data_IF_517594682353
#
_entry.id   IF_517594682353
#
_cell.length_a   1.000
_cell.length_b   1.000
_cell.length_c   1.000
_cell.angle_alpha   90.00
_cell.angle_beta   90.00
_cell.angle_gamma   90.00
#
_symmetry.space_group_name_H-M   'P 1'
#
loop_
_entity.id
_entity.type
_entity.pdbx_description
1 polymer ?
#
# COMPACT_ATOMS: atom_id res chain seq x y z
N UNK A 1 -7.50 14.06 39.85
CA UNK A 1 -6.35 13.95 39.64
C UNK A 1 -6.86 12.34 39.28
N UNK A 2 -7.45 12.52 37.53
CA UNK A 2 -7.10 10.69 36.67
C UNK A 2 -7.29 11.69 35.18
N UNK A 3 -5.94 11.09 34.64
CA UNK A 3 -5.37 11.30 33.01
C UNK A 3 -6.31 10.66 32.64
N UNK A 4 -6.99 11.24 31.31
CA UNK A 4 -7.72 10.07 29.90
C UNK A 4 -6.69 9.64 29.40
N UNK A 5 -6.69 8.72 29.79
CA UNK A 5 -6.09 7.94 28.05
C UNK A 5 -5.74 8.29 27.05
N UNK A 6 -4.68 8.70 26.11
CA UNK A 6 -5.22 8.44 25.07
C UNK A 6 -5.62 7.84 24.20
N UNK A 7 -6.89 7.61 23.83
CA UNK A 7 -7.40 6.54 22.99
C UNK A 7 -7.47 7.19 21.02
N UNK A 8 -6.53 6.41 20.58
CA UNK A 8 -6.21 6.27 19.22
C UNK A 8 -7.16 7.10 18.56
N UNK A 9 -7.07 8.03 18.20
CA UNK A 9 -8.10 8.93 17.44
C UNK A 9 -8.33 8.41 16.21
N UNK A 10 -9.41 7.37 15.25
CA UNK A 10 -9.93 6.87 14.39
C UNK A 10 -9.98 8.55 13.52
N UNK A 11 -9.15 8.34 12.48
CA UNK A 11 -8.76 9.44 11.57
C UNK A 11 -10.30 9.53 10.84
N UNK A 12 -10.97 11.06 10.69
CA UNK A 12 -12.12 10.64 9.74
C UNK A 12 -12.34 10.68 8.73
N UNK A 13 -13.40 10.48 8.28
CA UNK A 13 -14.04 9.95 7.31
C UNK A 13 -13.60 10.71 5.97
N UNK A 14 -13.04 12.06 6.22
CA UNK A 14 -12.93 13.33 5.55
C UNK A 14 -11.88 12.83 4.33
N UNK A 15 -10.81 11.91 5.41
CA UNK A 15 -9.45 12.05 4.09
C UNK A 15 -9.59 11.03 3.15
N UNK A 16 -10.67 10.64 2.51
CA UNK A 16 -11.31 9.47 1.47
C UNK A 16 -11.26 10.25 -0.03
N UNK A 17 -10.96 11.77 -0.26
CA UNK A 17 -12.41 12.42 -0.94
C UNK A 17 -10.47 13.16 -1.74
N UNK A 18 -9.04 12.47 -1.36
CA UNK A 18 -8.38 12.65 -2.44
C UNK A 18 -7.55 11.94 -2.98
N UNK A 19 -8.38 10.51 -3.63
CA UNK A 19 -8.06 8.94 -3.75
C UNK A 19 -7.45 8.84 -5.08
N UNK A 20 -7.68 9.92 -5.96
CA UNK A 20 -7.00 10.08 -7.09
C UNK A 20 -5.81 10.53 -7.92
N UNK A 21 -5.87 11.64 -6.58
CA UNK A 21 -4.28 12.67 -7.17
C UNK A 21 -2.88 11.95 -7.11
N UNK A 22 -2.75 10.72 -7.68
CA UNK A 22 -1.41 10.29 -8.29
C UNK A 22 -0.55 11.09 -8.44
N UNK A 23 0.04 11.59 -7.08
CA UNK A 23 1.41 12.11 -7.27
C UNK A 23 2.38 11.47 -7.15
N UNK A 24 3.97 11.57 -7.79
CA UNK A 24 4.65 10.98 -7.30
C UNK A 24 5.07 11.97 -5.99
N UNK A 25 5.42 10.75 -5.11
CA UNK A 25 6.04 11.02 -3.84
C UNK A 25 7.32 12.02 -3.87
N UNK A 26 7.10 12.89 -3.16
CA UNK A 26 8.58 14.22 -3.03
C UNK A 26 9.27 13.58 -1.46
N UNK A 27 8.53 13.34 -0.86
CA UNK A 27 9.02 12.58 0.41
C UNK A 27 9.23 11.15 0.57
N UNK A 28 10.00 10.58 1.96
CA UNK A 28 9.73 9.63 2.12
C UNK A 28 8.52 9.61 2.61
N UNK A 29 8.18 10.47 3.92
CA UNK A 29 7.01 10.43 4.39
C UNK A 29 5.66 10.16 3.40
N UNK A 30 5.86 10.68 2.42
CA UNK A 30 4.66 10.42 0.88
C UNK A 30 4.75 9.27 0.54
N UNK A 31 5.84 8.57 0.78
CA UNK A 31 6.17 7.27 -0.01
C UNK A 31 5.86 6.24 1.22
N UNK A 32 5.79 6.42 2.40
CA UNK A 32 5.15 5.84 3.51
C UNK A 32 3.73 5.71 3.78
N UNK A 33 3.14 6.53 3.22
CA UNK A 33 1.37 6.69 3.06
C UNK A 33 1.17 6.46 2.12
N UNK A 34 1.84 6.24 0.75
CA UNK A 34 1.53 5.39 -0.26
C UNK A 34 1.30 4.12 -0.07
N UNK A 35 2.78 3.20 0.94
CA UNK A 35 2.61 1.91 0.80
C UNK A 35 1.46 1.99 2.11
N UNK A 36 0.97 2.58 3.00
CA UNK A 36 0.56 2.51 3.86
C UNK A 36 -1.29 2.25 3.19
N UNK A 37 -1.22 3.23 2.48
CA UNK A 37 -2.40 3.15 1.34
C UNK A 37 -2.74 1.89 0.58
N UNK A 38 -1.40 1.21 0.08
CA UNK A 38 -1.74 0.10 -0.16
C UNK A 38 -2.05 -1.31 0.51
N UNK A 39 -1.77 -0.98 1.83
CA UNK A 39 -2.17 -2.09 2.79
C UNK A 39 -3.53 -1.91 3.06
N UNK A 40 -3.91 -0.49 3.10
CA UNK A 40 -5.40 -0.22 3.11
C UNK A 40 -6.18 -1.17 2.07
N UNK A 41 -6.08 -1.04 0.82
CA UNK A 41 -6.71 -1.41 -0.43
C UNK A 41 -6.51 -3.04 -0.62
N UNK A 42 -5.26 -3.45 0.16
CA UNK A 42 -5.75 -5.26 0.45
C UNK A 42 -6.57 -5.30 1.24
N UNK A 43 -6.42 -5.12 2.22
CA UNK A 43 -7.40 -5.17 3.46
C UNK A 43 -8.92 -5.06 2.75
N UNK A 44 -9.30 -3.85 2.18
CA UNK A 44 -10.67 -3.60 1.50
C UNK A 44 -10.89 -4.64 0.84
N UNK A 45 -9.97 -4.73 -0.22
CA UNK A 45 -10.06 -6.14 -1.41
C UNK A 45 -10.34 -7.71 -0.66
N UNK A 46 -9.65 -7.64 0.69
CA UNK A 46 -10.10 -8.54 1.56
C UNK A 46 -11.42 -9.08 1.92
N UNK A 47 -11.81 -8.21 2.56
CA UNK A 47 -13.49 -7.41 2.69
C UNK A 47 -14.51 -7.76 2.26
N UNK A 48 -13.85 -7.42 0.73
CA UNK A 48 -15.05 -7.57 -0.90
C UNK A 48 -15.07 -9.24 -0.89
N UNK A 49 -13.80 -10.14 -0.39
CA UNK A 49 -13.29 -11.39 -1.04
C UNK A 49 -14.88 -12.47 -0.20
N UNK A 50 -14.55 -11.88 1.46
CA UNK A 50 -15.59 -12.45 2.67
C UNK A 50 -17.17 -12.44 2.02
N UNK A 51 -17.57 -10.80 1.55
CA UNK A 51 -18.74 -11.10 0.99
C UNK A 51 -18.81 -11.33 -0.36
N UNK A 52 -17.85 -11.46 -1.10
CA UNK A 52 -18.52 -12.54 -2.75
C UNK A 52 -17.88 -13.02 -2.65
N UNK A 53 -18.08 -14.21 -2.25
CA UNK A 53 -17.32 -15.67 -2.40
C UNK A 53 -16.84 -16.38 -3.68
N UNK A 54 -17.59 -15.45 -4.84
CA UNK A 54 -16.88 -16.06 -6.10
C UNK A 54 -16.10 -15.40 -7.15
N UNK A 55 -15.35 -14.52 -6.40
CA UNK A 55 -14.80 -13.42 -6.30
C UNK A 55 -13.16 -14.29 -5.74
N UNK A 56 -13.35 -15.19 -4.63
CA UNK A 56 -11.87 -15.46 -4.21
C UNK A 56 -11.14 -16.66 -5.01
N UNK A 57 -11.92 -17.14 -5.45
CA UNK A 57 -10.91 -18.10 -6.72
C UNK A 57 -9.69 -16.61 -7.48
N UNK A 58 -10.71 -15.62 -7.92
CA UNK A 58 -9.79 -14.72 -8.83
C UNK A 58 -8.68 -14.20 -7.86
N UNK A 59 -8.69 -13.99 -6.32
CA UNK A 59 -7.91 -13.01 -5.56
C UNK A 59 -6.70 -13.49 -4.50
N UNK A 60 -6.79 -15.07 -4.41
CA UNK A 60 -6.56 -16.17 -3.33
C UNK A 60 -5.17 -15.86 -4.27
N UNK A 61 -4.96 -16.09 -5.21
CA UNK A 61 -3.79 -16.45 -5.76
C UNK A 61 -2.57 -15.48 -6.34
N UNK A 62 -2.85 -14.06 -5.15
CA UNK A 62 -1.75 -13.12 -5.02
C UNK A 62 -1.85 -12.52 -3.44
N UNK A 63 -3.28 -12.37 -3.09
CA UNK A 63 -3.65 -11.05 -2.03
C UNK A 63 -2.64 -11.52 -1.22
N UNK A 64 -2.43 -13.14 -0.58
CA UNK A 64 -1.70 -13.21 0.47
C UNK A 64 -0.06 -12.78 0.67
N UNK A 65 -0.15 -13.54 -0.57
CA UNK A 65 1.74 -12.84 -1.18
C UNK A 65 1.85 -11.42 -1.04
N UNK A 66 0.86 -10.87 -1.69
CA UNK A 66 1.04 -8.83 -1.82
C UNK A 66 0.44 -8.41 -0.31
N UNK A 67 0.20 -8.78 0.62
CA UNK A 67 -0.32 -8.05 1.55
C UNK A 67 0.78 -8.50 2.16
N UNK A 68 1.72 -9.70 2.84
CA UNK A 68 2.86 -9.84 3.08
C UNK A 68 4.37 -8.85 2.50
N UNK A 69 4.26 -8.91 1.76
CA UNK A 69 5.34 -8.04 0.81
C UNK A 69 4.96 -6.53 1.15
N UNK A 70 3.63 -5.69 1.29
CA UNK A 70 3.63 -4.49 1.46
C UNK A 70 3.67 -4.04 2.81
N UNK A 71 2.85 -5.26 3.84
CA UNK A 71 3.58 -4.78 5.08
C UNK A 71 4.81 -4.65 5.79
N UNK A 72 5.53 -6.12 4.78
CA UNK A 72 6.94 -6.09 5.13
C UNK A 72 8.12 -4.56 5.25
N UNK A 73 7.41 -4.12 3.78
CA UNK A 73 8.37 -3.10 3.27
C UNK A 73 7.40 -1.68 4.08
N UNK A 74 6.61 -1.97 4.58
CA UNK A 74 5.67 -0.80 5.57
C UNK A 74 6.86 -0.56 6.98
N UNK A 75 6.82 -2.06 6.99
CA UNK A 75 7.43 -1.80 8.86
C UNK A 75 9.04 -1.80 8.37
N UNK A 76 9.86 -1.73 7.28
CA UNK A 76 11.02 -1.76 7.26
C UNK A 76 10.82 -0.23 6.87
N UNK A 77 10.15 0.31 6.14
CA UNK A 77 10.15 2.10 6.04
C UNK A 77 10.15 2.87 7.66
N UNK A 78 9.20 2.53 8.22
CA UNK A 78 8.87 2.45 9.52
C UNK A 78 10.16 2.60 10.86
N UNK A 79 10.50 1.50 10.26
CA UNK A 79 11.73 1.21 11.51
C UNK A 79 13.12 1.95 11.04
N UNK A 80 12.98 2.42 10.08
CA UNK A 80 14.16 3.49 9.25
C UNK A 80 15.20 2.29 8.95
N UNK A 81 14.70 1.28 8.03
CA UNK A 81 15.65 0.08 7.55
C UNK A 81 15.86 0.52 6.10
N UNK A 82 14.62 1.13 5.67
CA UNK A 82 14.36 1.23 4.36
C UNK A 82 15.54 2.30 3.75
N UNK A 83 15.72 1.95 2.37
CA UNK A 83 16.56 3.26 1.78
C UNK A 83 16.06 3.09 0.31
N UNK A 84 15.95 4.28 0.14
CA UNK A 84 15.73 4.79 -1.72
C UNK A 84 16.59 6.03 -2.19
N UNK A 85 16.92 5.91 -3.16
CA UNK A 85 16.39 4.99 -4.76
C UNK A 85 16.95 4.05 -4.70
N UNK A 86 16.28 2.80 -5.13
CA UNK A 86 17.21 1.86 -4.83
C UNK A 86 16.96 0.90 -6.28
N UNK A 87 17.97 0.52 -7.07
CA UNK A 87 17.96 0.24 -8.61
C UNK A 87 16.88 -1.04 -9.02
N UNK A 88 16.11 -1.86 -8.04
CA UNK A 88 15.78 -2.75 -8.35
C UNK A 88 14.48 -2.44 -8.44
N UNK A 89 13.65 -3.87 -8.67
CA UNK A 89 12.14 -3.34 -8.36
C UNK A 89 11.67 -3.83 -7.34
N UNK A 90 10.48 -3.78 -6.59
CA UNK A 90 10.12 -4.11 -4.97
C UNK A 90 9.93 -5.78 -5.79
N UNK A 91 9.69 -6.55 -4.26
CA UNK A 91 9.53 -8.32 -4.17
C UNK A 91 8.28 -8.42 -5.11
N UNK A 92 7.38 -7.33 -5.07
CA UNK A 92 5.81 -7.86 -5.12
C UNK A 92 5.68 -7.55 -6.57
N UNK A 93 6.70 -6.53 -7.59
CA UNK A 93 6.53 -6.66 -8.95
C UNK A 93 6.10 -7.56 -10.05
N UNK A 94 6.73 -8.99 -9.54
CA UNK A 94 6.23 -10.10 -10.28
C UNK A 94 4.77 -9.90 -10.17
N UNK A 95 4.18 -10.09 -9.09
CA UNK A 95 2.90 -10.40 -8.75
C UNK A 95 1.62 -9.22 -9.47
N UNK A 96 2.55 -8.08 -9.84
CA UNK A 96 1.41 -7.39 -10.35
C UNK A 96 2.04 -7.18 -11.85
N UNK A 97 2.72 -8.01 -12.53
CA UNK A 97 3.00 -8.09 -13.60
C UNK A 97 1.99 -9.46 -14.31
N UNK A 98 2.51 -10.22 -13.02
CA UNK A 98 1.79 -11.52 -13.73
C UNK A 98 -0.15 -11.23 -13.69
N UNK A 99 -0.50 -10.66 -12.26
CA UNK A 99 -1.93 -10.28 -11.78
C UNK A 99 -2.94 -9.27 -12.35
N UNK A 100 -1.77 -8.15 -12.89
CA UNK A 100 -2.64 -6.69 -12.75
C UNK A 100 -3.58 -6.58 -13.47
N UNK A 101 -3.98 -7.55 -14.39
CA UNK A 101 -5.82 -7.42 -15.03
C UNK A 101 -6.32 -7.40 -13.62
N UNK A 102 -6.53 -8.13 -12.42
CA UNK A 102 -6.67 -8.51 -11.91
C UNK A 102 -6.98 -7.46 -10.15
N UNK A 103 -5.83 -7.07 -10.46
CA UNK A 103 -5.36 -5.75 -9.26
C UNK A 103 -6.51 -4.44 -9.39
N UNK A 104 -6.86 -4.58 -8.54
CA UNK A 104 -7.92 -2.69 -8.58
C UNK A 104 -7.34 -1.65 -8.74
N UNK A 105 -6.24 -1.68 -7.68
CA UNK A 105 -5.42 -0.61 -7.25
C UNK A 105 -3.78 -0.97 -7.97
N UNK A 106 -3.52 -1.44 -8.97
CA UNK A 106 -2.59 -1.69 -9.81
C UNK A 106 -1.68 -0.08 -10.03
N UNK A 107 -2.39 0.21 -10.48
CA UNK A 107 -1.84 2.24 -10.39
C UNK A 107 -1.17 2.40 -8.92
N UNK A 108 -1.45 2.58 -8.31
CA UNK A 108 -1.04 2.58 -6.95
C UNK A 108 0.43 2.08 -6.66
N UNK A 109 0.45 0.47 -6.68
CA UNK A 109 1.96 -0.36 -6.83
C UNK A 109 2.62 0.21 -7.77
N UNK A 110 2.26 0.80 -8.66
CA UNK A 110 3.46 0.75 -10.04
C UNK A 110 3.93 2.44 -9.39
N UNK A 111 3.03 3.06 -8.65
CA UNK A 111 4.06 4.58 -8.14
C UNK A 111 4.24 4.41 -7.55
N UNK A 112 4.42 3.29 -6.03
CA UNK A 112 4.93 2.79 -5.49
C UNK A 112 6.80 2.57 -5.73
N UNK A 113 6.61 1.49 -6.98
CA UNK A 113 7.65 1.16 -7.00
C UNK A 113 8.55 2.21 -8.35
N UNK A 114 8.03 3.12 -8.99
CA UNK A 114 8.63 4.22 -9.34
C UNK A 114 9.22 5.45 -8.82
N UNK A 115 8.70 5.42 -7.38
CA UNK A 115 9.11 6.26 -6.41
C UNK A 115 10.68 5.61 -5.33
N UNK A 116 10.15 4.42 -5.22
CA UNK A 116 11.62 3.50 -4.69
C UNK A 116 12.76 3.13 -6.07
N UNK A 117 12.26 3.20 -7.27
CA UNK A 117 13.06 3.06 -7.94
C UNK A 117 14.04 4.48 -8.50
N UNK A 118 13.56 5.82 -8.84
CA UNK A 118 13.60 6.73 -9.51
C UNK A 118 14.04 8.00 -8.49
N UNK A 119 13.53 8.10 -7.35
CA UNK A 119 13.77 8.55 -5.72
C UNK A 119 12.82 9.45 -5.66
N UNK A 120 12.26 10.56 -5.19
CA UNK A 120 11.47 11.66 -5.20
C UNK A 120 11.67 12.57 -6.44
N UNK A 121 10.39 13.31 -6.81
CA UNK A 121 10.71 14.33 -7.56
C UNK A 121 10.91 15.13 -6.51
N UNK A 122 11.62 16.28 -6.96
CA UNK A 122 11.30 17.61 -6.62
C UNK A 122 10.88 18.62 -7.30
#
# INVERSE_FOLDING_TARGET
MFEPIDTGAFAPVFVYQDRMNMHQPKTMDELIDLVHQAVYEVDELRACIEDEPEEMERYLPFIDQLDVQLRKLFDDMTAGRYSCPAQTDLDFMPLVQKWGRDIPFKPLLVAINQAHRNGFRS
#
